data_IF_753042574634
#
_entry.id   IF_753042574634
#
_cell.length_a   1.000
_cell.length_b   1.000
_cell.length_c   1.000
_cell.angle_alpha   90.00
_cell.angle_beta   90.00
_cell.angle_gamma   90.00
#
_symmetry.space_group_name_H-M   'P 1'
#
loop_
_entity.id
_entity.type
_entity.pdbx_description
1 polymer ?
#
# COMPACT_ATOMS: atom_id res chain seq x y z
N UNK A 1 53.74 -10.25 -45.64
CA UNK A 1 52.39 -10.56 -45.14
C UNK A 1 51.92 -9.61 -43.69
N UNK A 2 51.11 -8.59 -44.14
CA UNK A 2 51.31 -7.95 -42.70
C UNK A 2 49.20 -8.01 -42.15
N UNK A 3 50.00 -8.51 -40.99
CA UNK A 3 48.02 -8.39 -40.05
C UNK A 3 47.49 -7.24 -39.79
N UNK A 4 46.05 -7.07 -40.06
CA UNK A 4 45.34 -6.20 -39.54
C UNK A 4 45.73 -6.01 -38.35
N UNK A 5 46.12 -5.09 -37.00
CA UNK A 5 45.85 -5.28 -36.25
C UNK A 5 44.24 -4.56 -36.02
N UNK A 6 43.84 -5.03 -35.21
CA UNK A 6 42.22 -4.56 -34.67
C UNK A 6 41.91 -4.05 -33.90
N UNK A 7 41.99 -3.21 -34.04
CA UNK A 7 42.13 -1.55 -33.57
C UNK A 7 40.57 -1.24 -32.55
N UNK A 8 39.62 -2.19 -32.62
CA UNK A 8 38.08 -2.22 -32.47
C UNK A 8 37.87 -1.51 -30.68
N UNK A 9 39.39 -1.46 -29.92
CA UNK A 9 38.98 -1.12 -28.49
C UNK A 9 38.60 -0.12 -28.26
N UNK A 10 37.35 0.39 -27.76
CA UNK A 10 37.22 2.10 -27.78
C UNK A 10 38.24 2.55 -26.54
N UNK A 11 38.29 3.72 -26.70
CA UNK A 11 39.47 4.59 -25.82
C UNK A 11 38.78 4.81 -24.70
N UNK A 12 40.09 4.77 -23.33
CA UNK A 12 39.69 4.97 -22.24
C UNK A 12 38.50 5.84 -21.66
N UNK A 13 38.68 7.03 -22.57
CA UNK A 13 37.74 8.31 -22.03
C UNK A 13 35.81 7.87 -23.12
N UNK A 14 36.39 7.05 -24.05
CA UNK A 14 34.76 7.08 -24.58
C UNK A 14 34.08 5.75 -23.73
N UNK A 15 35.00 4.89 -23.10
CA UNK A 15 34.37 3.67 -21.77
C UNK A 15 34.34 4.50 -20.90
N UNK A 16 34.66 5.28 -20.51
CA UNK A 16 34.20 6.28 -19.21
C UNK A 16 33.06 6.93 -19.33
N UNK A 17 32.96 7.84 -20.53
CA UNK A 17 31.57 8.43 -21.27
C UNK A 17 30.59 7.47 -21.31
N UNK A 18 30.64 6.50 -22.06
CA UNK A 18 29.35 5.51 -21.77
C UNK A 18 29.62 4.84 -20.31
N UNK A 19 29.87 4.76 -19.64
CA UNK A 19 29.93 4.39 -18.65
C UNK A 19 28.73 5.10 -17.55
N UNK A 20 29.41 6.69 -17.76
CA UNK A 20 28.69 7.70 -17.11
C UNK A 20 27.32 7.92 -17.36
N UNK A 21 27.19 7.57 -18.92
CA UNK A 21 25.61 7.84 -19.20
C UNK A 21 24.70 6.92 -19.24
N UNK A 22 24.85 6.17 -19.00
CA UNK A 22 24.61 4.61 -18.44
C UNK A 22 24.53 4.71 -17.13
N UNK A 23 24.92 4.91 -16.35
CA UNK A 23 24.90 5.58 -14.81
C UNK A 23 23.65 6.25 -14.81
N UNK A 24 23.70 7.41 -15.44
CA UNK A 24 23.40 8.54 -14.98
C UNK A 24 21.72 8.40 -15.35
N UNK A 25 21.52 7.38 -16.82
CA UNK A 25 20.34 7.52 -17.44
C UNK A 25 19.42 6.04 -16.22
N UNK A 26 20.43 5.49 -15.81
CA UNK A 26 19.56 4.35 -14.86
C UNK A 26 19.60 5.22 -13.36
N UNK A 27 20.23 5.98 -12.66
CA UNK A 27 20.02 6.92 -11.59
C UNK A 27 18.55 7.66 -11.69
N UNK A 28 18.57 7.79 -13.09
CA UNK A 28 17.22 9.08 -12.98
C UNK A 28 16.06 8.11 -13.39
N UNK A 29 16.18 6.70 -13.66
CA UNK A 29 14.90 5.77 -13.93
C UNK A 29 14.50 5.68 -12.88
N UNK A 30 15.52 5.33 -11.64
CA UNK A 30 15.48 4.46 -10.06
C UNK A 30 15.08 5.75 -9.22
N UNK A 31 14.89 7.13 -9.92
CA UNK A 31 14.81 8.17 -8.62
C UNK A 31 12.92 8.56 -9.51
N UNK A 32 12.99 8.26 -10.97
CA UNK A 32 11.74 8.26 -11.24
C UNK A 32 10.79 7.37 -10.76
N UNK A 33 11.31 5.98 -10.26
CA UNK A 33 10.64 4.75 -9.84
C UNK A 33 10.39 5.12 -8.28
N UNK A 34 10.90 5.65 -7.88
CA UNK A 34 11.33 5.79 -6.27
C UNK A 34 9.96 6.89 -5.76
N UNK A 35 9.99 8.19 -6.89
CA UNK A 35 8.75 9.08 -6.70
C UNK A 35 7.49 8.37 -6.79
N UNK A 36 7.21 7.68 -8.25
CA UNK A 36 6.00 6.86 -8.34
C UNK A 36 5.72 6.27 -7.62
N UNK A 37 6.30 5.46 -7.22
CA UNK A 37 6.22 4.16 -5.95
C UNK A 37 6.46 5.17 -4.38
N UNK A 38 6.11 6.77 -4.09
CA UNK A 38 6.02 6.89 -2.59
C UNK A 38 4.33 7.85 -3.30
N UNK A 39 4.17 8.15 -4.76
CA UNK A 39 2.94 9.15 -4.61
C UNK A 39 1.85 7.64 -4.64
N UNK A 40 2.46 6.38 -4.83
CA UNK A 40 1.09 5.13 -4.92
C UNK A 40 1.22 4.75 -3.35
N UNK A 41 2.21 4.99 -2.55
CA UNK A 41 2.11 4.50 -1.05
C UNK A 41 1.52 5.93 -0.59
N UNK A 42 1.36 6.71 -0.78
CA UNK A 42 0.54 7.54 0.48
C UNK A 42 -0.83 7.29 -0.07
N UNK A 43 -1.43 7.47 -1.27
CA UNK A 43 -2.67 6.61 -2.05
C UNK A 43 -2.68 5.24 -1.23
N UNK A 44 -2.32 4.44 -1.29
CA UNK A 44 -2.16 3.19 -0.22
C UNK A 44 -2.62 3.37 1.00
N UNK A 45 -2.31 4.48 1.63
CA UNK A 45 -2.32 4.14 2.97
C UNK A 45 -3.04 5.33 3.23
N UNK A 46 -3.96 6.16 2.39
CA UNK A 46 -5.35 6.80 2.53
C UNK A 46 -6.57 5.65 2.64
N UNK A 47 -6.51 5.04 1.64
CA UNK A 47 -7.06 3.67 1.32
C UNK A 47 -6.77 2.82 2.80
N UNK A 48 -6.00 2.04 3.18
CA UNK A 48 -5.95 1.85 4.59
C UNK A 48 -6.63 2.30 5.99
N UNK A 49 -6.68 3.80 5.89
CA UNK A 49 -7.16 4.25 6.64
C UNK A 49 -8.82 4.91 6.42
N UNK A 50 -9.67 4.71 5.36
CA UNK A 50 -10.77 4.53 5.11
C UNK A 50 -11.22 3.28 5.37
N UNK A 51 -10.53 2.14 5.19
CA UNK A 51 -10.91 0.84 5.09
C UNK A 51 -10.77 0.57 7.05
N UNK A 52 -10.15 1.61 7.75
CA UNK A 52 -10.09 1.22 9.09
C UNK A 52 -11.59 1.87 9.50
N UNK A 53 -11.29 3.20 9.12
CA UNK A 53 -12.88 4.27 9.31
C UNK A 53 -14.11 2.91 9.29
N UNK A 54 -14.21 2.71 7.83
CA UNK A 54 -15.57 1.70 7.69
C UNK A 54 -15.39 0.37 8.88
N UNK A 55 -14.46 0.44 9.41
CA UNK A 55 -14.49 -1.48 9.82
C UNK A 55 -15.33 -0.74 11.32
N UNK A 56 -14.79 0.62 11.77
CA UNK A 56 -14.74 1.58 13.04
C UNK A 56 -16.58 1.75 12.79
N UNK A 57 -17.33 2.17 11.47
CA UNK A 57 -18.37 2.21 11.14
C UNK A 57 -19.19 1.20 11.57
N UNK A 58 -18.66 0.24 10.70
CA UNK A 58 -19.57 -0.87 10.60
C UNK A 58 -19.51 -1.55 11.78
N UNK A 59 -18.89 -1.47 12.44
CA UNK A 59 -18.28 -2.21 14.22
C UNK A 59 -19.30 -1.69 15.00
N UNK A 60 -20.03 -0.05 14.97
CA UNK A 60 -20.89 0.69 16.14
C UNK A 60 -21.81 0.62 15.46
N UNK A 61 -22.58 0.13 13.42
CA UNK A 61 -23.55 -0.14 13.14
C UNK A 61 -23.78 -1.51 13.68
N UNK A 62 -23.42 -2.34 14.34
CA UNK A 62 -22.96 -4.13 14.72
C UNK A 62 -23.69 -3.36 16.25
N UNK A 63 -23.00 -3.21 16.54
CA UNK A 63 -23.27 -2.73 18.14
C UNK A 63 -24.65 -2.66 18.52
N UNK A 64 -25.50 -1.64 17.87
CA UNK A 64 -26.47 -0.96 17.88
C UNK A 64 -27.67 -1.97 17.35
N UNK A 65 -27.34 -2.39 16.32
CA UNK A 65 -28.44 -3.76 15.99
C UNK A 65 -28.05 -4.70 17.12
N UNK A 66 -27.31 -4.76 17.68
CA UNK A 66 -27.12 -6.16 18.63
C UNK A 66 -28.14 -5.43 19.84
N UNK A 67 -27.84 -3.83 20.58
CA UNK A 67 -28.45 -3.48 21.61
C UNK A 67 -30.22 -3.52 21.15
N UNK A 68 -30.62 -3.02 19.82
CA UNK A 68 -32.25 -3.08 19.23
C UNK A 68 -32.48 -4.58 19.42
N UNK A 69 -31.76 -5.90 19.15
CA UNK A 69 -32.03 -7.00 19.20
C UNK A 69 -32.31 -7.71 20.73
N UNK A 70 -31.33 -7.07 21.78
CA UNK A 70 -31.52 -7.12 23.13
C UNK A 70 -32.47 -6.53 23.85
N UNK A 71 -32.89 -5.10 23.52
CA UNK A 71 -33.97 -4.53 23.94
C UNK A 71 -35.61 -5.60 22.98
N UNK A 72 -35.37 -6.08 22.27
CA UNK A 72 -36.41 -5.98 21.79
C UNK A 72 -36.56 -8.03 22.10
N UNK A 73 -35.75 -8.49 22.55
CA UNK A 73 -36.07 -9.75 22.97
C UNK A 73 -36.80 -9.91 24.69
N UNK A 74 -36.49 -8.77 25.36
CA UNK A 74 -36.70 -8.71 26.54
C UNK A 74 -38.49 -8.20 26.25
N UNK A 75 -38.37 -7.47 24.94
CA UNK A 75 -40.52 -7.15 24.92
C UNK A 75 -40.85 -8.67 24.94
N UNK A 76 -40.17 -9.60 23.87
CA UNK A 76 -40.33 -10.46 23.03
C UNK A 76 -40.69 -11.45 24.54
N UNK A 77 -40.19 -11.50 25.62
CA UNK A 77 -40.06 -12.78 27.17
C UNK A 77 -41.14 -12.21 27.57
N UNK A 78 -41.27 -10.68 27.50
CA UNK A 78 -42.73 -10.26 28.66
C UNK A 78 -44.02 -10.63 28.01
N UNK A 79 -43.94 -10.56 26.99
CA UNK A 79 -45.13 -11.37 25.65
C UNK A 79 -45.97 -12.47 25.99
N UNK A 80 -44.07 -13.39 26.23
CA UNK A 80 -44.23 -14.65 26.12
C UNK A 80 -44.52 -15.32 27.20
N UNK A 81 -45.02 -14.46 28.92
CA UNK A 81 -45.19 -15.15 29.39
C UNK A 81 -46.59 -15.23 29.93
N UNK A 82 -47.58 -13.84 29.12
CA UNK A 82 -48.45 -13.67 29.10
C UNK A 82 -49.73 -14.76 28.70
N UNK A 83 -50.92 -14.62 29.16
CA UNK A 83 -51.66 -15.69 28.73
C UNK A 83 -52.23 -15.50 27.23
N UNK A 84 -52.17 -16.51 26.25
CA UNK A 84 -52.38 -16.65 24.62
C UNK A 84 -53.68 -15.50 24.83
N UNK A 85 -54.74 -15.62 25.47
CA UNK A 85 -56.23 -14.55 25.39
C UNK A 85 -56.37 -13.23 25.18
N UNK A 86 -54.75 -12.83 25.63
CA UNK A 86 -53.99 -11.38 26.08
C UNK A 86 -53.50 -10.95 24.74
N UNK A 87 -52.57 -11.93 23.54
CA UNK A 87 -52.32 -11.75 22.58
C UNK A 87 -53.03 -10.91 21.48
N UNK A 88 -53.01 -9.93 21.00
CA UNK A 88 -53.76 -9.46 19.83
C UNK A 88 -52.70 -9.57 18.55
N UNK A 89 -51.78 -10.50 18.56
CA UNK A 89 -51.05 -10.70 17.46
C UNK A 89 -49.30 -10.02 17.92
N UNK A 90 -49.43 -9.10 18.55
CA UNK A 90 -48.21 -8.12 19.38
C UNK A 90 -46.91 -9.23 19.28
N UNK A 91 -47.23 -10.62 20.18
CA UNK A 91 -45.93 -11.46 19.94
C UNK A 91 -45.19 -11.89 18.73
N UNK A 92 -46.51 -12.12 17.69
CA UNK A 92 -46.07 -12.35 16.40
C UNK A 92 -45.35 -11.28 15.83
N UNK A 93 -45.90 -9.87 15.93
CA UNK A 93 -45.23 -8.96 15.13
C UNK A 93 -43.70 -9.00 15.88
N UNK A 94 -43.76 -8.87 17.16
CA UNK A 94 -42.27 -8.65 17.68
C UNK A 94 -41.30 -9.70 17.43
N UNK A 95 -41.56 -11.54 17.23
CA UNK A 95 -41.03 -12.10 17.03
C UNK A 95 -40.33 -11.73 15.74
N UNK A 96 -41.26 -11.40 14.61
CA UNK A 96 -40.96 -11.17 13.06
C UNK A 96 -39.97 -10.05 12.83
N UNK A 97 -39.98 -8.82 13.65
CA UNK A 97 -39.23 -7.90 13.95
C UNK A 97 -37.47 -8.28 14.49
N UNK A 98 -37.65 -9.27 15.32
CA UNK A 98 -36.33 -9.72 15.38
C UNK A 98 -35.66 -10.77 14.64
N UNK A 99 -36.51 -11.19 13.97
CA UNK A 99 -35.80 -11.93 12.85
C UNK A 99 -35.30 -11.16 11.18
N UNK A 100 -36.27 -9.94 11.35
CA UNK A 100 -35.58 -9.05 10.44
C UNK A 100 -34.43 -8.44 11.01
N UNK A 101 -34.15 -8.01 13.01
CA UNK A 101 -32.91 -7.63 13.10
C UNK A 101 -31.76 -8.38 13.04
N UNK A 102 -32.19 -9.97 13.11
CA UNK A 102 -31.16 -10.91 12.71
C UNK A 102 -30.42 -11.25 11.48
N UNK A 103 -31.31 -10.84 10.47
CA UNK A 103 -30.70 -10.68 9.17
C UNK A 103 -29.95 -9.86 9.00
N UNK A 104 -30.10 -8.41 9.31
CA UNK A 104 -29.72 -7.06 9.40
C UNK A 104 -28.03 -7.60 10.02
N UNK A 105 -28.11 -7.78 11.15
CA UNK A 105 -26.94 -8.40 11.53
C UNK A 105 -26.23 -9.75 11.31
N UNK A 106 -26.73 -10.21 10.36
CA UNK A 106 -26.02 -11.51 9.73
C UNK A 106 -25.34 -10.71 7.97
N UNK A 107 -26.07 -9.58 7.51
CA UNK A 107 -25.41 -8.33 6.82
C UNK A 107 -24.45 -7.82 6.89
N UNK A 108 -24.35 -6.78 8.19
CA UNK A 108 -23.89 -6.33 8.77
C UNK A 108 -22.14 -6.81 8.99
N UNK A 109 -22.30 -7.81 9.23
CA UNK A 109 -21.23 -9.43 9.49
C UNK A 109 -20.48 -9.48 8.74
N UNK A 110 -21.24 -9.87 7.49
CA UNK A 110 -20.48 -10.10 5.94
C UNK A 110 -19.80 -8.64 5.51
N UNK A 111 -20.42 -7.89 5.58
CA UNK A 111 -19.84 -6.43 5.02
C UNK A 111 -18.42 -6.41 5.68
N UNK A 112 -18.63 -6.39 7.36
CA UNK A 112 -17.18 -6.44 8.10
C UNK A 112 -16.27 -7.38 7.51
N UNK A 113 -16.84 -8.58 7.55
CA UNK A 113 -15.42 -9.57 7.09
C UNK A 113 -15.12 -9.14 5.38
N UNK A 114 -16.10 -8.58 4.59
CA UNK A 114 -15.37 -7.68 3.28
C UNK A 114 -14.68 -7.04 3.76
N UNK A 115 -15.03 -5.56 4.72
CA UNK A 115 -14.11 -4.47 4.71
C UNK A 115 -12.34 -5.09 5.15
N UNK A 116 -12.84 -6.28 6.26
CA UNK A 116 -11.14 -6.61 6.57
C UNK A 116 -10.49 -7.01 5.53
N UNK A 117 -11.06 -8.24 4.48
CA UNK A 117 -10.22 -8.82 3.72
C UNK A 117 -9.95 -7.84 2.57
N UNK A 118 -10.65 -6.47 2.49
CA UNK A 118 -10.49 -5.29 1.46
C UNK A 118 -8.73 -4.93 2.21
N UNK A 119 -8.95 -4.12 3.49
CA UNK A 119 -8.35 -3.77 4.49
C UNK A 119 -7.06 -4.49 4.77
N UNK A 120 -7.24 -5.96 4.26
CA UNK A 120 -5.81 -6.82 4.83
C UNK A 120 -4.89 -6.90 3.25
N UNK A 121 -5.91 -6.41 2.26
CA UNK A 121 -5.27 -6.38 0.88
C UNK A 121 -4.35 -4.93 0.95
N UNK A 122 -4.69 -3.89 0.94
CA UNK A 122 -4.45 -2.58 1.24
C UNK A 122 -3.06 -2.48 2.36
N UNK A 123 -3.11 -3.13 3.52
CA UNK A 123 -2.23 -3.27 4.68
C UNK A 123 -0.75 -4.92 3.80
N UNK A 124 -0.99 -5.11 3.15
CA UNK A 124 -0.52 -6.28 2.33
C UNK A 124 0.54 -5.34 1.31
N UNK A 125 -0.35 -4.83 0.18
CA UNK A 125 0.21 -3.33 -0.62
C UNK A 125 1.05 -2.71 -0.25
N UNK A 126 0.81 -1.70 0.67
CA UNK A 126 1.63 -1.22 1.78
C UNK A 126 2.87 -1.33 1.83
N UNK A 127 2.98 -2.76 2.41
CA UNK A 127 4.64 -3.51 2.98
C UNK A 127 4.93 -3.64 1.83
N UNK A 128 4.31 -3.94 0.87
CA UNK A 128 5.11 -4.75 -0.41
C UNK A 128 6.02 -3.33 -0.74
N UNK A 129 5.10 -2.00 -1.00
CA UNK A 129 5.81 -0.86 -2.05
C UNK A 129 6.67 -0.64 -0.41
N UNK A 130 7.15 -0.38 0.68
CA UNK A 130 8.03 0.18 1.60
C UNK A 130 9.02 -0.42 1.64
N UNK A 131 9.26 -2.42 1.33
CA UNK A 131 10.23 -2.53 1.01
C UNK A 131 10.98 -2.48 -0.56
N UNK A 132 10.03 -2.32 -1.45
CA UNK A 132 10.15 -1.55 -2.69
C UNK A 132 10.88 -0.62 -2.40
N UNK A 133 10.19 0.82 -2.28
CA UNK A 133 11.03 1.44 -1.92
C UNK A 133 12.75 1.15 -1.17
N UNK A 134 12.48 0.70 -0.13
CA UNK A 134 14.03 0.27 0.95
C UNK A 134 14.74 -0.60 -0.24
N UNK A 135 14.43 -1.24 -1.11
CA UNK A 135 15.44 -1.93 -2.03
C UNK A 135 15.76 -0.85 -3.29
N UNK A 136 14.72 0.08 -3.73
CA UNK A 136 15.21 0.98 -5.12
C UNK A 136 16.00 2.13 -4.21
N UNK A 137 15.99 2.53 -2.68
CA UNK A 137 16.52 3.26 -2.26
C UNK A 137 18.05 2.74 -2.09
N UNK A 138 18.70 1.49 -1.80
CA UNK A 138 19.67 0.87 -2.04
C UNK A 138 20.31 0.95 -2.69
N UNK A 139 19.62 0.47 -4.18
CA UNK A 139 19.95 0.86 -5.23
C UNK A 139 20.61 1.90 -5.47
N UNK A 140 19.80 2.58 -5.76
CA UNK A 140 20.07 4.38 -6.15
C UNK A 140 21.48 4.91 -5.22
N UNK A 141 21.70 4.28 -4.06
CA UNK A 141 23.00 4.43 -3.52
C UNK A 141 24.20 3.71 -3.51
N UNK A 142 24.21 2.43 -4.12
CA UNK A 142 25.27 1.55 -4.95
C UNK A 142 25.56 2.83 -6.57
N UNK A 143 24.43 2.81 -7.01
CA UNK A 143 24.91 3.91 -8.59
C UNK A 143 25.39 4.42 -8.15
N UNK A 144 25.28 5.82 -7.32
CA UNK A 144 25.66 6.98 -6.72
C UNK A 144 27.14 6.61 -6.92
N UNK A 145 27.52 5.62 -5.98
CA UNK A 145 29.12 5.53 -5.59
C UNK A 145 29.69 5.09 -6.68
N UNK A 146 28.77 4.49 -7.94
CA UNK A 146 29.89 4.37 -9.08
C UNK A 146 29.54 5.41 -9.84
N UNK A 147 29.05 6.35 -9.88
CA UNK A 147 28.87 7.59 -10.50
C UNK A 147 29.93 8.05 -10.04
N UNK A 148 30.19 8.46 -8.40
CA UNK A 148 31.20 8.78 -7.85
C UNK A 148 32.91 8.13 -8.64
N UNK A 149 32.52 6.87 -8.58
CA UNK A 149 34.00 5.90 -8.86
C UNK A 149 34.64 6.34 -10.06
N UNK A 150 33.29 6.40 -11.18
CA UNK A 150 33.45 6.86 -12.67
C UNK A 150 34.35 8.52 -12.41
N UNK A 151 33.60 8.85 -12.27
CA UNK A 151 34.63 10.54 -11.98
C UNK A 151 36.11 10.32 -11.06
N UNK A 152 36.09 9.57 -10.22
CA UNK A 152 37.06 9.63 -9.92
C UNK A 152 38.49 9.19 -10.93
N UNK A 153 38.03 7.93 -11.11
CA UNK A 153 38.38 7.20 -12.56
C UNK A 153 38.97 8.38 -13.76
N UNK A 154 37.98 8.89 -14.46
CA UNK A 154 38.31 10.24 -15.36
C UNK A 154 39.53 11.09 -14.48
N UNK A 155 39.54 11.68 -13.05
CA UNK A 155 40.05 12.48 -12.58
C UNK A 155 41.50 11.85 -12.37
N UNK A 156 42.12 10.36 -11.98
CA UNK A 156 42.87 10.11 -12.01
C UNK A 156 43.48 9.76 -13.63
N UNK A 157 42.74 9.65 -14.54
CA UNK A 157 43.23 9.45 -16.00
C UNK A 157 43.81 10.46 -16.34
N UNK A 158 43.90 11.94 -15.52
CA UNK A 158 43.41 13.15 -16.63
C UNK A 158 42.91 13.09 -17.56
N UNK A 159 41.77 12.71 -17.56
CA UNK A 159 40.69 12.94 -18.63
C UNK A 159 40.11 14.28 -18.75
N UNK A 160 39.30 14.24 -17.22
CA UNK A 160 39.10 15.64 -16.74
C UNK A 160 40.03 16.51 -15.65
N UNK A 161 40.12 18.00 -15.98
CA UNK A 161 40.84 18.61 -15.09
C UNK A 161 40.07 19.39 -14.16
N UNK A 162 40.00 19.15 -12.86
CA UNK A 162 38.90 20.03 -12.04
C UNK A 162 39.79 21.67 -12.40
N UNK A 163 39.00 22.20 -12.72
CA UNK A 163 39.57 23.77 -12.65
C UNK A 163 38.41 24.20 -11.47
N UNK A 164 39.87 24.66 -10.30
CA UNK A 164 38.92 25.28 -9.17
C UNK A 164 38.84 26.77 -9.73
N UNK A 165 37.13 27.02 -8.68
CA UNK A 165 37.07 28.29 -9.14
C UNK A 165 37.91 29.59 -8.99
N UNK A 166 38.46 30.20 -10.03
CA UNK A 166 39.21 31.50 -9.90
C UNK A 166 38.49 32.25 -8.61
N UNK A 167 39.46 32.35 -7.38
CA UNK A 167 39.12 33.17 -6.19
C UNK A 167 39.17 34.59 -7.21
#
# INVERSE_FOLDING_TARGET
MSTPSNNNRPSVIAQLEQAAMKLTLYSRALRAQLARLREELVDEKQAVLTSEDDVSESSARLQEIEQLMAKLQVEVDALSLLPPSHDDGSLAARRQELGELEEERQEELQLLAHIHAVLRTHQNGESKMRRMIGALTKELHRVRRREEMVVLAALRSRIVKVLAPKI
#
